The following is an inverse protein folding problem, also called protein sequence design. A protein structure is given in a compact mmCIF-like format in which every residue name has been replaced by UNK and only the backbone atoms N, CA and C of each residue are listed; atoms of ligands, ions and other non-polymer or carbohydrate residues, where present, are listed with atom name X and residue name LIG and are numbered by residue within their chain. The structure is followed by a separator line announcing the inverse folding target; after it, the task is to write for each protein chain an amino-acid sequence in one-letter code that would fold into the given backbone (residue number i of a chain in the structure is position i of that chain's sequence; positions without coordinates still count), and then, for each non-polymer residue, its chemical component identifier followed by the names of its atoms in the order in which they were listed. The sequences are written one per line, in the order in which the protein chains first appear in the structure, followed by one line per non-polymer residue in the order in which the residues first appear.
data_IF_928585116889
#
_entry.id   IF_928585116889
#
_cell.length_a   1.000
_cell.length_b   1.000
_cell.length_c   1.000
_cell.angle_alpha   90.00
_cell.angle_beta   90.00
_cell.angle_gamma   90.00
#
_symmetry.space_group_name_H-M   'P 1'
#
loop_
_entity.id
_entity.type
_entity.pdbx_description
1 polymer ?
#
# COMPACT_ATOMS: atom_id res chain seq x y z
N UNK A 1 -2.00 -19.74 -68.55
CA UNK A 1 -1.65 -21.22 -67.36
C UNK A 1 -0.87 -19.78 -66.29
N UNK A 2 -1.10 -18.53 -66.74
CA UNK A 2 0.02 -17.45 -65.85
C UNK A 2 -0.70 -16.32 -65.24
N UNK A 3 -2.14 -16.48 -64.93
CA UNK A 3 -2.73 -15.45 -63.84
C UNK A 3 -3.45 -16.14 -62.29
N UNK A 4 -3.40 -17.31 -62.60
CA UNK A 4 -3.34 -17.84 -60.82
C UNK A 4 -1.83 -17.83 -60.39
N UNK A 5 -1.04 -17.85 -60.56
CA UNK A 5 0.71 -17.95 -59.95
C UNK A 5 0.78 -16.01 -59.51
N UNK A 6 0.54 -15.23 -60.31
CA UNK A 6 0.61 -13.88 -59.70
C UNK A 6 -0.31 -13.44 -58.65
N UNK A 7 -1.40 -13.81 -58.34
CA UNK A 7 -2.02 -13.58 -57.31
C UNK A 7 -1.95 -13.97 -56.11
N UNK A 8 -1.22 -15.48 -55.99
CA UNK A 8 -0.78 -16.28 -54.80
C UNK A 8 0.37 -15.74 -54.02
N UNK A 9 1.47 -15.27 -54.68
CA UNK A 9 2.86 -14.51 -54.39
C UNK A 9 2.62 -13.10 -53.83
N UNK A 10 1.03 -12.47 -53.95
CA UNK A 10 1.10 -11.10 -53.39
C UNK A 10 0.57 -11.24 -51.87
N UNK A 11 -0.09 -12.78 -51.74
CA UNK A 11 -1.14 -12.66 -50.75
C UNK A 11 -0.31 -12.67 -49.40
N UNK A 12 0.73 -13.85 -49.73
CA UNK A 12 1.78 -14.18 -49.04
C UNK A 12 2.75 -13.39 -48.02
N UNK A 13 3.54 -12.62 -48.98
CA UNK A 13 3.75 -11.43 -48.49
C UNK A 13 3.68 -10.32 -47.60
N UNK A 14 2.31 -9.84 -47.40
CA UNK A 14 1.56 -9.34 -46.84
C UNK A 14 0.99 -9.35 -45.55
N UNK A 15 0.99 -11.29 -45.88
CA UNK A 15 0.82 -12.20 -44.20
C UNK A 15 2.21 -12.10 -43.62
N UNK A 16 3.30 -11.93 -44.27
CA UNK A 16 4.58 -12.28 -43.39
C UNK A 16 4.95 -11.20 -42.91
N UNK A 17 4.54 -9.98 -43.67
CA UNK A 17 5.24 -8.76 -43.52
C UNK A 17 4.12 -7.99 -42.01
N UNK A 18 2.44 -8.36 -41.73
CA UNK A 18 1.99 -8.23 -40.47
C UNK A 18 2.38 -9.10 -39.35
N UNK A 19 3.13 -10.23 -39.83
CA UNK A 19 3.28 -10.83 -38.15
C UNK A 19 4.25 -10.15 -37.54
N UNK A 20 5.18 -9.51 -39.05
CA UNK A 20 6.62 -9.30 -38.03
C UNK A 20 6.83 -7.82 -37.69
N UNK A 21 6.09 -7.10 -38.54
CA UNK A 21 5.34 -5.43 -37.67
C UNK A 21 4.46 -6.20 -36.27
N UNK A 22 3.74 -7.07 -35.72
CA UNK A 22 2.98 -7.19 -34.73
C UNK A 22 4.12 -7.27 -33.80
N UNK A 23 5.03 -8.26 -34.36
CA UNK A 23 5.92 -8.86 -33.27
C UNK A 23 7.36 -7.80 -32.80
N UNK A 24 7.54 -6.94 -33.21
CA UNK A 24 8.60 -6.13 -33.28
C UNK A 24 7.86 -5.00 -32.55
N UNK A 25 6.73 -4.89 -32.90
CA UNK A 25 5.48 -3.27 -31.41
C UNK A 25 5.76 -4.34 -30.41
N UNK A 26 5.24 -5.36 -30.37
CA UNK A 26 5.20 -6.23 -29.07
C UNK A 26 6.61 -6.23 -28.30
N UNK A 27 7.81 -6.12 -29.23
CA UNK A 27 9.09 -6.09 -28.64
C UNK A 27 9.19 -5.24 -28.10
N UNK A 28 9.23 -4.11 -28.72
CA UNK A 28 9.33 -2.64 -28.50
C UNK A 28 8.75 -2.34 -27.08
N UNK A 29 6.96 -2.23 -27.52
CA UNK A 29 6.17 -2.39 -26.30
C UNK A 29 6.48 -3.01 -24.63
N UNK A 30 7.44 -4.20 -24.39
CA UNK A 30 7.80 -5.00 -23.27
C UNK A 30 9.31 -4.33 -23.16
N UNK A 31 9.91 -4.16 -23.81
CA UNK A 31 11.43 -3.85 -23.66
C UNK A 31 11.81 -2.46 -23.20
N UNK A 32 10.69 -1.36 -23.59
CA UNK A 32 10.40 -0.20 -23.19
C UNK A 32 9.75 -0.09 -21.66
N UNK A 33 9.01 -0.81 -21.31
CA UNK A 33 8.66 -1.38 -20.06
C UNK A 33 9.42 -1.79 -19.38
N UNK A 34 10.62 -2.16 -19.49
CA UNK A 34 11.85 -3.31 -18.81
C UNK A 34 12.76 -2.60 -18.79
N UNK A 35 12.95 -1.41 -20.23
CA UNK A 35 14.12 -0.30 -19.85
C UNK A 35 13.98 0.91 -18.93
N UNK A 36 12.64 1.01 -19.13
CA UNK A 36 11.84 2.28 -18.18
C UNK A 36 11.64 1.62 -16.70
N UNK A 37 11.52 0.19 -15.95
CA UNK A 37 11.57 -0.15 -15.03
C UNK A 37 13.19 -0.15 -14.55
N UNK A 38 14.29 -0.52 -15.65
CA UNK A 38 15.54 -0.17 -15.32
C UNK A 38 16.54 1.05 -15.00
N UNK A 39 15.95 1.83 -15.57
CA UNK A 39 16.49 3.45 -15.74
C UNK A 39 16.07 4.03 -14.35
N UNK A 40 15.09 3.78 -13.49
CA UNK A 40 14.53 4.47 -12.67
C UNK A 40 14.17 3.12 -11.56
N UNK A 41 15.30 2.67 -10.52
CA UNK A 41 14.86 1.50 -9.65
C UNK A 41 14.04 2.21 -8.59
N UNK A 42 12.90 2.03 -8.53
CA UNK A 42 11.42 2.32 -7.44
C UNK A 42 12.47 1.64 -5.75
N UNK A 43 13.15 2.39 -5.24
CA UNK A 43 13.65 2.09 -4.07
C UNK A 43 12.69 2.45 -2.88
N UNK A 44 12.11 1.34 -2.48
CA UNK A 44 11.29 1.77 -1.19
C UNK A 44 12.02 0.95 0.38
N UNK A 45 11.05 1.95 1.66
CA UNK A 45 12.65 1.11 2.48
C UNK A 45 13.13 -0.02 2.36
N UNK A 46 11.64 -0.78 2.00
CA UNK A 46 11.66 -2.67 2.02
C UNK A 46 13.68 -3.12 1.35
N UNK A 47 13.67 -1.76 0.44
CA UNK A 47 14.46 -2.79 -0.31
C UNK A 47 16.15 -2.30 0.22
N UNK A 48 16.16 -1.30 0.79
CA UNK A 48 17.16 -1.13 1.77
C UNK A 48 17.72 -2.06 3.52
N UNK A 49 16.28 -2.22 3.68
CA UNK A 49 15.96 -3.41 5.44
C UNK A 49 14.54 -4.56 4.96
N UNK A 50 14.98 -5.34 5.33
CA UNK A 50 14.28 -6.73 5.23
C UNK A 50 13.25 -6.28 6.61
N UNK A 51 13.95 -5.89 7.67
CA UNK A 51 12.75 -5.66 8.68
C UNK A 51 12.61 -3.87 9.14
N UNK A 52 11.17 -3.95 9.16
CA UNK A 52 10.99 -2.57 9.20
C UNK A 52 11.28 -2.12 10.34
N UNK A 53 11.42 -2.46 11.77
CA UNK A 53 11.54 -2.61 13.04
C UNK A 53 12.94 -2.30 12.94
N UNK A 54 13.91 -2.35 12.01
CA UNK A 54 15.65 -1.91 12.48
C UNK A 54 15.44 -0.73 11.72
N UNK A 55 15.34 -0.75 10.38
CA UNK A 55 14.57 0.71 9.76
C UNK A 55 14.27 1.32 10.48
N UNK A 56 13.08 1.43 10.88
CA UNK A 56 12.64 2.30 11.99
C UNK A 56 13.41 2.92 12.96
N UNK A 57 14.02 2.28 13.98
CA UNK A 57 15.18 2.12 14.84
C UNK A 57 16.23 2.99 14.04
N UNK A 58 16.56 3.16 12.90
CA UNK A 58 17.58 3.67 12.87
C UNK A 58 17.27 4.79 12.43
N UNK A 59 16.22 5.04 11.51
CA UNK A 59 15.73 6.67 11.18
C UNK A 59 15.11 7.37 12.23
N UNK A 60 15.39 6.78 13.31
CA UNK A 60 14.58 7.74 14.60
C UNK A 60 15.82 7.85 15.16
N UNK A 61 16.04 9.30 15.53
CA UNK A 61 16.83 9.85 16.00
C UNK A 61 16.18 9.76 17.80
N UNK A 62 15.14 10.46 17.56
CA UNK A 62 13.78 10.25 19.05
C UNK A 62 14.58 8.96 19.49
N UNK A 63 13.74 7.94 19.16
CA UNK A 63 13.78 6.56 19.59
C UNK A 63 15.02 6.37 19.98
N UNK A 64 16.26 6.61 19.23
CA UNK A 64 17.86 6.58 20.03
C UNK A 64 17.91 6.86 21.11
N UNK A 65 17.40 8.07 21.13
CA UNK A 65 18.10 8.75 22.43
C UNK A 65 17.08 8.63 23.31
N UNK A 66 15.97 8.02 23.38
CA UNK A 66 15.23 7.75 24.53
C UNK A 66 15.77 6.06 25.24
N UNK A 67 16.26 5.02 24.07
CA UNK A 67 16.60 4.00 24.42
C UNK A 67 18.05 4.41 25.21
N UNK A 68 19.07 5.00 24.86
CA UNK A 68 19.85 5.60 25.40
C UNK A 68 20.01 6.55 27.11
N UNK A 69 19.02 6.70 26.82
CA UNK A 69 18.75 7.47 28.27
C UNK A 69 18.25 6.12 29.31
N UNK A 70 17.30 5.43 28.55
CA UNK A 70 16.71 4.24 29.44
C UNK A 70 17.82 3.49 29.48
N UNK A 71 18.78 3.05 29.05
CA UNK A 71 19.93 2.38 29.30
C UNK A 71 20.97 2.56 30.92
N UNK A 72 21.06 4.23 30.31
CA UNK A 72 21.76 4.63 31.34
C UNK A 72 21.08 4.48 32.85
N UNK A 73 19.81 5.13 32.73
CA UNK A 73 18.71 4.76 33.96
C UNK A 73 19.08 3.17 34.51
N UNK A 74 18.89 2.49 33.52
CA UNK A 74 18.39 1.11 33.92
C UNK A 74 20.31 0.67 34.52
N UNK A 75 21.07 1.11 33.94
CA UNK A 75 22.58 0.78 34.64
C UNK A 75 22.74 1.50 35.72
N UNK A 76 22.66 2.74 36.40
CA UNK A 76 22.13 3.66 37.56
C UNK A 76 21.66 2.17 37.84
N UNK A 77 20.77 1.90 38.16
CA UNK A 77 19.78 1.18 39.36
C UNK A 77 20.24 -0.24 39.41
N UNK A 78 21.27 -0.70 38.35
CA UNK A 78 21.53 -2.01 38.83
C UNK A 78 22.97 -1.88 39.62
N UNK A 79 23.78 -0.67 38.97
CA UNK A 79 25.03 -0.67 40.19
C UNK A 79 24.74 -0.33 42.00
N UNK A 80 23.32 0.32 41.74
CA UNK A 80 22.84 0.79 43.72
C UNK A 80 22.33 -0.34 44.06
N UNK A 81 22.12 -1.30 43.31
CA UNK A 81 20.97 -2.49 44.12
C UNK A 81 22.06 -3.62 43.69
N UNK A 82 23.06 -4.09 42.49
CA UNK A 82 23.64 -4.90 42.99
C UNK A 82 24.81 -4.69 44.27
N UNK A 83 24.68 -3.73 44.90
CA UNK A 83 25.31 -3.41 46.52
C UNK A 83 24.31 -3.98 47.51
N UNK A 84 22.91 -4.58 47.06
CA UNK A 84 22.33 -5.02 47.88
C UNK A 84 21.81 -6.18 47.68
N UNK A 85 22.97 -7.15 46.93
CA UNK A 85 22.99 -8.54 46.52
C UNK A 85 21.14 -9.29 46.59
N UNK A 86 19.97 -8.63 46.05
CA UNK A 86 19.19 -9.30 46.06
C UNK A 86 18.91 -9.28 44.35
N UNK A 87 18.74 -10.82 44.04
CA UNK A 87 18.27 -11.53 42.77
C UNK A 87 17.20 -10.59 42.01
N UNK A 88 16.24 -10.96 43.21
CA UNK A 88 14.59 -10.68 43.11
C UNK A 88 14.41 -9.22 42.37
N UNK A 89 15.31 -8.18 43.03
CA UNK A 89 15.06 -6.80 42.88
C UNK A 89 15.64 -6.52 41.39
N UNK A 90 17.12 -7.53 40.81
CA UNK A 90 17.61 -7.42 39.71
C UNK A 90 16.31 -7.88 38.83
N UNK A 91 15.51 -8.77 38.67
CA UNK A 91 14.98 -9.57 37.94
C UNK A 91 13.61 -8.45 37.68
N UNK A 92 13.02 -7.59 38.36
CA UNK A 92 12.21 -6.63 38.55
C UNK A 92 12.67 -5.25 37.49
N UNK A 93 13.68 -4.87 37.99
CA UNK A 93 14.77 -3.54 36.95
C UNK A 93 14.61 -4.36 35.67
N UNK A 94 14.90 -6.01 35.09
CA UNK A 94 14.83 -6.02 33.94
C UNK A 94 13.65 -6.18 33.13
N UNK A 95 12.60 -6.48 34.16
CA UNK A 95 10.95 -6.46 33.69
C UNK A 95 10.78 -5.00 32.94
N UNK A 96 10.95 -3.99 34.17
CA UNK A 96 10.55 -2.59 33.81
C UNK A 96 11.74 -2.02 32.58
N UNK A 97 12.53 -2.63 32.83
CA UNK A 97 13.68 -2.09 31.53
C UNK A 97 12.95 -2.48 29.97
N UNK A 98 12.70 -3.94 30.02
CA UNK A 98 11.58 -4.35 29.06
C UNK A 98 10.38 -3.48 28.51
N UNK A 99 9.58 -3.45 29.67
CA UNK A 99 8.11 -2.82 29.47
C UNK A 99 8.40 -1.07 29.37
N UNK A 100 9.64 -0.14 29.49
CA UNK A 100 10.32 1.18 29.16
C UNK A 100 10.49 1.14 27.97
N UNK A 101 11.13 -0.47 27.17
CA UNK A 101 11.40 -0.27 25.61
C UNK A 101 9.99 -0.71 24.73
N UNK A 102 8.94 -1.70 25.57
CA UNK A 102 8.14 -1.47 24.72
C UNK A 102 6.76 -0.39 24.68
N UNK A 103 7.18 0.60 25.68
CA UNK A 103 6.49 1.68 25.52
C UNK A 103 6.47 2.72 24.70
N UNK A 104 8.13 2.95 24.87
CA UNK A 104 9.09 4.09 23.90
C UNK A 104 8.91 3.83 22.31
N UNK A 105 8.64 2.20 22.25
CA UNK A 105 8.71 1.55 20.86
C UNK A 105 7.36 1.75 20.52
N UNK A 106 6.37 1.74 21.43
CA UNK A 106 4.91 1.75 20.73
C UNK A 106 4.55 3.28 20.36
N UNK A 107 4.97 4.44 21.33
CA UNK A 107 5.11 5.87 21.22
C UNK A 107 5.61 6.04 20.35
N UNK A 108 6.68 5.68 19.46
CA UNK A 108 7.27 6.21 18.53
C UNK A 108 6.73 6.04 17.36
N UNK A 109 6.21 5.05 17.42
CA UNK A 109 5.43 4.65 16.39
C UNK A 109 4.39 5.67 16.27
N UNK A 110 3.20 5.16 16.92
CA UNK A 110 2.25 5.84 16.98
C UNK A 110 2.77 8.04 17.02
N UNK A 111 3.66 8.61 17.57
CA UNK A 111 3.98 9.71 16.98
C UNK A 111 4.71 9.83 15.52
N UNK A 112 5.57 9.06 15.00
CA UNK A 112 6.03 8.53 13.90
C UNK A 112 5.09 8.35 12.55
N UNK A 113 3.89 7.72 12.89
CA UNK A 113 3.12 7.39 12.20
C UNK A 113 1.47 8.21 12.33
N UNK A 114 1.65 9.06 13.39
CA UNK A 114 0.99 10.41 13.88
C UNK A 114 0.10 10.48 12.54
N UNK A 115 -1.07 11.44 12.49
CA UNK A 115 -2.01 12.31 11.71
C UNK A 115 -1.48 12.61 10.20
N UNK A 116 -1.64 11.66 9.42
CA UNK A 116 -1.15 12.19 7.57
C UNK A 116 -2.15 13.25 7.76
N UNK A 117 -1.16 13.99 7.11
CA UNK A 117 -1.45 15.17 6.80
C UNK A 117 -2.54 15.46 5.47
N UNK A 118 -3.58 16.20 5.38
CA UNK A 118 -4.52 15.83 4.23
C UNK A 118 -4.67 16.24 3.07
N UNK A 119 -3.09 16.78 2.59
CA UNK A 119 -2.38 16.76 1.08
C UNK A 119 -2.33 15.20 0.95
N UNK A 120 -1.27 14.59 1.89
CA UNK A 120 -0.80 13.28 1.96
C UNK A 120 -1.52 12.48 1.96
N UNK A 121 -3.03 12.30 2.68
CA UNK A 121 -3.74 11.68 1.93
C UNK A 121 -4.86 11.29 0.53
N UNK A 122 -4.98 13.07 0.34
CA UNK A 122 -4.93 13.71 -1.18
C UNK A 122 -4.19 12.55 -2.38
N UNK A 123 -3.17 13.09 -1.93
CA UNK A 123 -2.04 12.74 -2.86
C UNK A 123 -1.93 10.82 -2.77
N UNK A 124 -2.62 10.18 -2.41
CA UNK A 124 -2.59 9.33 -1.90
C UNK A 124 -3.87 8.38 -2.97
N UNK A 125 -4.91 9.17 -2.75
CA UNK A 125 -5.91 8.90 -3.68
C UNK A 125 -6.06 9.19 -5.11
N UNK A 126 -5.22 10.37 -5.20
CA UNK A 126 -4.98 10.40 -6.78
C UNK A 126 -4.28 9.73 -7.32
N UNK A 127 -2.95 9.13 -6.52
CA UNK A 127 -2.50 7.84 -7.60
C UNK A 127 -3.02 6.47 -7.17
N UNK A 128 -4.38 6.15 -6.25
CA UNK A 128 -5.21 5.43 -6.67
C UNK A 128 -6.11 5.27 -7.71
N UNK A 129 -6.68 6.40 -8.16
CA UNK A 129 -7.03 7.10 -9.33
C UNK A 129 -6.50 6.72 -10.10
N UNK A 130 -5.63 7.31 -10.48
CA UNK A 130 -4.41 7.11 -11.75
C UNK A 130 -4.08 5.71 -12.16
N UNK A 131 -3.48 4.88 -10.70
CA UNK A 131 -2.94 3.73 -11.23
C UNK A 131 -3.90 2.21 -11.20
N UNK A 132 -5.00 2.69 -10.73
CA UNK A 132 -6.27 1.71 -10.35
C UNK A 132 -5.42 0.10 -10.07
N UNK A 133 -4.61 -0.03 -8.62
CA UNK A 133 -3.73 -0.72 -8.38
C UNK A 133 -4.20 -2.03 -8.33
N UNK A 134 -5.67 -2.28 -7.62
CA UNK A 134 -6.46 -3.41 -7.83
C UNK A 134 -5.97 -4.22 -6.55
N UNK A 135 -5.28 -5.49 -6.75
CA UNK A 135 -4.68 -6.07 -5.62
C UNK A 135 -3.16 -6.41 -6.06
N UNK A 136 -2.81 -5.55 -6.95
CA UNK A 136 -1.21 -5.58 -7.59
C UNK A 136 0.11 -5.10 -6.69
N UNK A 137 0.52 -5.89 -6.36
CA UNK A 137 1.45 -5.50 -5.11
C UNK A 137 2.32 -4.58 -6.03
N UNK A 138 3.46 -4.77 -6.86
CA UNK A 138 4.02 -3.76 -7.79
C UNK A 138 3.38 -2.79 -7.76
N UNK A 139 2.17 -2.41 -8.36
CA UNK A 139 1.45 -1.58 -8.49
C UNK A 139 1.35 -0.49 -7.23
N UNK A 140 1.20 -0.91 -5.98
CA UNK A 140 0.84 -0.77 -4.68
C UNK A 140 2.18 -0.08 -4.17
N UNK A 141 3.47 -0.62 -4.84
CA UNK A 141 4.97 -0.29 -4.40
C UNK A 141 5.15 1.06 -5.59
N UNK A 142 4.80 0.99 -6.17
CA UNK A 142 4.67 2.40 -7.06
C UNK A 142 3.86 3.30 -6.37
N UNK A 143 3.38 3.21 -6.11
CA UNK A 143 1.85 4.17 -5.27
C UNK A 143 2.47 4.86 -3.72
N UNK A 144 3.34 3.99 -3.19
CA UNK A 144 4.34 4.02 -2.11
C UNK A 144 4.79 4.72 -2.50
N UNK A 145 6.15 4.76 -2.90
CA UNK A 145 7.26 5.20 -3.73
C UNK A 145 6.64 6.89 -4.04
N UNK A 146 5.66 6.99 -4.88
CA UNK A 146 5.33 8.20 -5.02
C UNK A 146 4.77 9.34 -4.40
N UNK A 147 4.27 8.86 -3.19
CA UNK A 147 3.12 9.25 -2.07
C UNK A 147 4.95 9.74 -0.85
N UNK A 148 5.67 8.62 -1.23
CA UNK A 148 6.31 8.95 -0.01
C UNK A 148 7.51 10.19 -0.55
N UNK A 149 7.87 10.18 -1.65
CA UNK A 149 8.47 11.03 -2.41
C UNK A 149 7.86 12.78 -2.14
N UNK A 150 6.33 12.79 -2.57
CA UNK A 150 5.77 13.69 -2.23
C UNK A 150 5.74 13.95 -0.89
N UNK A 151 5.50 13.46 -0.25
CA UNK A 151 5.43 14.16 1.35
C UNK A 151 6.72 14.29 1.60
N UNK A 152 7.88 14.00 1.12
CA UNK A 152 9.47 14.52 1.97
C UNK A 152 9.65 15.43 0.93
N UNK A 153 9.28 16.06 -0.43
CA UNK A 153 9.64 17.06 -1.36
C UNK A 153 9.06 18.59 -0.71
N UNK A 154 7.34 17.98 -0.33
CA UNK A 154 6.36 18.94 0.38
C UNK A 154 6.97 19.48 2.24
N UNK A 155 8.09 18.29 3.05
CA UNK A 155 8.35 18.47 3.93
C UNK A 155 6.83 18.06 4.98
N UNK A 156 5.73 17.22 4.73
CA UNK A 156 4.64 16.90 5.19
C UNK A 156 4.85 15.84 5.80
N UNK A 157 6.53 15.18 5.61
CA UNK A 157 7.31 14.29 6.46
C UNK A 157 8.56 14.21 6.35
N UNK A 158 9.20 14.02 7.75
CA UNK A 158 10.82 14.53 7.58
C UNK A 158 11.64 13.78 6.36
N UNK A 159 11.00 12.27 6.30
CA UNK A 159 12.03 11.40 5.62
C UNK A 159 10.83 10.61 4.36
N UNK A 160 11.60 10.24 3.27
CA UNK A 160 11.08 9.62 2.08
C UNK A 160 10.69 8.42 2.05
N UNK A 161 10.72 7.91 3.65
CA UNK A 161 10.21 6.90 3.78
C UNK A 161 8.82 6.52 4.59
N UNK A 162 7.59 7.17 4.44
CA UNK A 162 6.54 6.89 5.41
C UNK A 162 5.94 5.63 4.95
N UNK A 163 5.87 5.19 3.87
CA UNK A 163 5.16 4.26 3.80
C UNK A 163 6.79 3.08 3.02
N UNK A 164 6.51 2.28 4.45
CA UNK A 164 7.94 1.05 4.08
C UNK A 164 7.74 0.02 3.17
N UNK A 165 6.31 -0.15 2.55
CA UNK A 165 6.16 -0.54 1.17
C UNK A 165 4.35 -0.78 0.63
N UNK A 166 4.48 -0.84 -0.22
CA UNK A 166 3.49 -1.21 -0.43
C UNK A 166 1.62 -2.12 -0.13
N UNK A 167 2.46 -2.49 0.55
CA UNK A 167 1.59 -3.64 1.71
C UNK A 167 1.12 -2.41 2.58
N UNK A 168 1.87 -1.98 3.15
CA UNK A 168 1.78 -0.78 4.19
C UNK A 168 1.04 0.56 3.11
N UNK A 169 1.19 1.09 2.62
CA UNK A 169 0.09 1.77 1.53
C UNK A 169 -1.12 1.68 1.68
N UNK A 170 -1.28 0.02 0.99
CA UNK A 170 -2.59 -0.50 1.02
C UNK A 170 -2.89 -0.42 2.43
N UNK A 171 -2.76 -1.14 3.21
CA UNK A 171 -3.55 -1.26 4.04
C UNK A 171 -3.95 -0.01 5.04
N UNK A 172 -3.00 1.21 5.01
CA UNK A 172 -3.75 2.29 4.99
C UNK A 172 -4.97 2.62 4.66
N UNK A 173 -4.61 2.58 3.24
CA UNK A 173 -5.89 3.11 2.22
C UNK A 173 -7.30 2.35 2.84
N UNK A 174 -6.86 1.03 2.84
CA UNK A 174 -8.10 -0.06 2.87
C UNK A 174 -8.56 0.69 4.58
N UNK A 175 -7.54 0.54 5.68
CA UNK A 175 -7.96 1.19 7.05
C UNK A 175 -8.79 2.49 6.90
N UNK A 176 -8.42 3.64 6.06
CA UNK A 176 -8.79 4.77 6.06
C UNK A 176 -9.96 5.44 5.52
N UNK A 177 -9.92 4.46 4.42
CA UNK A 177 -11.07 4.99 3.67
C UNK A 177 -12.23 4.24 3.58
N UNK A 178 -11.72 2.63 2.95
CA UNK A 178 -12.87 1.81 2.43
C UNK A 178 -13.55 1.41 3.97
N UNK A 179 -13.03 0.89 4.72
CA UNK A 179 -13.68 0.61 6.04
C UNK A 179 -14.33 1.86 6.67
N UNK A 180 -13.89 2.86 6.44
CA UNK A 180 -14.09 4.59 6.46
C UNK A 180 -15.69 4.44 6.19
N UNK A 181 -16.07 4.33 4.84
CA UNK A 181 -16.87 4.63 4.30
C UNK A 181 -18.00 3.59 4.72
N UNK A 182 -17.74 2.12 4.23
CA UNK A 182 -18.34 1.36 4.60
C UNK A 182 -19.07 1.31 6.19
N UNK A 183 -18.23 1.96 7.10
CA UNK A 183 -19.02 1.76 8.41
C UNK A 183 -19.90 3.18 8.11
N UNK A 184 -19.36 4.15 7.17
CA UNK A 184 -20.26 5.75 8.11
C UNK A 184 -21.99 5.26 6.79
N UNK A 185 -21.57 4.44 5.85
CA UNK A 185 -22.54 3.95 5.26
C UNK A 185 -23.96 3.32 6.26
N UNK A 186 -23.00 1.78 6.68
CA UNK A 186 -23.87 1.26 7.95
C UNK A 186 -24.10 1.84 8.87
N UNK A 187 -23.75 3.19 9.42
CA UNK A 187 -24.32 3.98 10.50
C UNK A 187 -25.56 4.61 9.71
N UNK A 188 -25.12 5.68 8.60
CA UNK A 188 -26.05 6.47 8.01
C UNK A 188 -27.13 5.40 7.34
N UNK A 189 -27.15 4.13 7.20
CA UNK A 189 -28.41 2.86 6.80
C UNK A 189 -29.12 2.64 8.20
N UNK A 190 -28.62 2.71 9.52
CA UNK A 190 -28.99 2.64 11.02
C UNK A 190 -29.89 3.71 11.01
N UNK A 191 -28.95 4.79 11.24
CA UNK A 191 -29.74 6.21 10.83
C UNK A 191 -31.56 6.70 10.12
N UNK A 192 -31.11 6.39 9.01
CA UNK A 192 -32.28 6.00 8.20
C UNK A 192 -33.71 5.41 8.94
N UNK A 193 -33.06 4.32 9.32
CA UNK A 193 -34.58 3.44 9.65
C UNK A 193 -34.62 3.73 11.02
N UNK A 194 -33.84 5.03 11.90
CA UNK A 194 -34.15 5.37 13.38
C UNK A 194 -34.61 6.26 12.92
N UNK A 195 -34.61 7.31 11.95
CA UNK A 195 -35.12 8.28 12.02
C UNK A 195 -36.62 8.71 11.37
N UNK A 196 -37.26 7.59 12.23
CA UNK A 196 -39.04 8.04 12.41
C UNK A 196 -38.31 9.35 13.73
N UNK A 197 -37.67 9.04 14.50
CA UNK A 197 -37.23 10.27 15.72
C UNK A 197 -35.72 10.63 15.32
N UNK A 198 -35.52 12.24 15.33
CA UNK A 198 -34.63 13.57 15.42
C UNK A 198 -33.29 12.66 15.11
N UNK A 199 -32.80 13.45 14.36
CA UNK A 199 -31.38 13.61 13.75
C UNK A 199 -30.42 14.16 14.58
N UNK A 200 -29.57 13.89 15.42
CA UNK A 200 -28.90 14.70 16.42
C UNK A 200 -27.28 15.48 16.08
N UNK A 201 -27.41 16.69 16.54
CA UNK A 201 -26.34 17.74 15.78
C UNK A 201 -24.72 17.17 15.97
N UNK A 202 -24.53 15.91 16.51
CA UNK A 202 -22.86 15.50 16.64
C UNK A 202 -22.48 14.59 15.79
N UNK A 203 -23.10 14.46 14.67
CA UNK A 203 -23.02 13.68 13.39
C UNK A 203 -22.45 14.66 12.62
N UNK A 204 -22.15 16.27 12.95
CA UNK A 204 -22.01 17.16 11.49
C UNK A 204 -20.50 17.17 11.75
N UNK A 205 -19.80 17.05 12.90
CA UNK A 205 -18.14 17.53 13.16
C UNK A 205 -17.67 16.11 13.00
N UNK A 206 -17.42 15.12 12.79
CA UNK A 206 -16.59 13.96 12.29
C UNK A 206 -17.20 13.63 10.62
N UNK A 207 -18.05 14.60 9.90
CA UNK A 207 -17.81 14.50 8.79
C UNK A 207 -16.69 15.57 7.72
N UNK A 208 -16.30 16.82 8.68
CA UNK A 208 -15.54 17.21 8.05
C UNK A 208 -14.55 17.19 7.98
N UNK A 209 -13.26 15.85 8.19
CA UNK A 209 -12.14 15.77 6.94
C UNK A 209 -12.84 15.09 5.89
N UNK A 210 -13.51 14.08 5.85
CA UNK A 210 -14.14 13.83 4.95
C UNK A 210 -14.59 14.51 3.72
N UNK A 211 -15.57 15.88 4.09
CA UNK A 211 -16.17 16.32 3.07
C UNK A 211 -15.29 16.94 2.48
N UNK A 212 -14.38 17.80 2.40
CA UNK A 212 -13.18 18.10 1.66
C UNK A 212 -12.65 17.82 1.10
N UNK A 213 -12.56 16.35 1.22
CA UNK A 213 -12.07 15.20 -0.01
C UNK A 213 -12.93 13.93 -0.36
N UNK A 214 -14.48 14.24 -0.70
CA UNK A 214 -15.27 13.59 -0.42
C UNK A 214 -16.00 13.16 -1.91
N UNK A 215 -15.17 13.78 -2.80
CA UNK A 215 -15.55 13.50 -4.27
C UNK A 215 -14.45 12.16 -4.41
N UNK A 216 -13.44 13.03 -4.19
CA UNK A 216 -11.87 12.19 -4.86
C UNK A 216 -11.77 10.85 -4.39
N UNK A 217 -12.30 10.63 -2.79
CA UNK A 217 -12.02 9.72 -1.67
C UNK A 217 -13.19 8.58 -2.43
N UNK A 218 -14.33 8.99 -2.51
CA UNK A 218 -15.70 8.05 -3.50
C UNK A 218 -14.97 7.49 -4.51
N UNK A 219 -14.40 8.03 -5.71
CA UNK A 219 -14.04 7.98 -6.53
C UNK A 219 -13.19 6.91 -6.25
N UNK A 220 -11.70 6.69 -5.87
CA UNK A 220 -10.72 6.42 -5.29
C UNK A 220 -11.42 4.94 -5.37
N UNK A 221 -12.25 4.90 -3.87
CA UNK A 221 -12.85 3.88 -3.31
C UNK A 221 -13.45 2.82 -4.64
N UNK A 222 -14.35 3.82 -5.31
CA UNK A 222 -15.24 2.89 -6.32
C UNK A 222 -14.11 2.33 -7.47
N UNK A 223 -13.00 2.65 -7.93
CA UNK A 223 -11.79 2.74 -8.94
C UNK A 223 -11.42 1.32 -8.31
N UNK A 224 -11.27 1.39 -6.89
CA UNK A 224 -10.51 -0.09 -6.40
C UNK A 224 -11.30 -1.14 -6.15
N UNK A 225 -12.50 -0.71 -5.87
CA UNK A 225 -13.76 -1.95 -5.82
C UNK A 225 -13.29 -2.35 -7.05
N UNK A 226 -13.43 -1.65 -8.59
CA UNK A 226 -13.92 -1.90 -9.78
C UNK A 226 -12.54 -2.75 -10.18
N UNK A 227 -11.59 -2.26 -10.05
CA UNK A 227 -10.29 -2.92 -10.31
C UNK A 227 -10.10 -4.21 -9.65
N UNK A 228 -10.59 -4.60 -8.25
CA UNK A 228 -10.29 -5.84 -8.21
C UNK A 228 -11.51 -6.85 -8.51
N UNK A 229 -12.84 -6.32 -8.62
CA UNK A 229 -13.94 -7.51 -9.27
C UNK A 229 -13.35 -7.57 -10.88
N UNK A 230 -12.90 -6.93 -11.67
CA UNK A 230 -12.62 -6.75 -12.99
C UNK A 230 -11.58 -8.37 -13.38
N UNK A 231 -10.42 -7.88 -12.21
CA UNK A 231 -9.63 -8.81 -11.86
C UNK A 231 -9.93 -10.28 -11.68
N UNK A 232 -11.12 -9.97 -10.63
CA UNK A 232 -11.79 -11.29 -10.01
C UNK A 232 -12.45 -12.39 -11.55
N UNK A 233 -13.38 -11.44 -12.28
CA UNK A 233 -13.91 -11.88 -13.43
C UNK A 233 -12.99 -12.15 -14.45
N UNK A 234 -11.91 -11.96 -14.84
CA UNK A 234 -10.64 -12.15 -15.75
C UNK A 234 -10.37 -13.59 -15.57
N UNK A 235 -10.05 -14.21 -14.00
CA UNK A 235 -9.65 -15.36 -13.35
C UNK A 235 -10.61 -16.19 -13.70
N UNK A 236 -11.88 -16.45 -13.11
CA UNK A 236 -13.09 -16.95 -13.48
C UNK A 236 -13.05 -17.57 -15.25
N UNK A 237 -13.41 -16.93 -15.75
CA UNK A 237 -13.39 -17.54 -17.30
C UNK A 237 -12.38 -17.89 -18.44
N UNK A 238 -10.84 -17.62 -17.60
CA UNK A 238 -9.94 -18.34 -17.81
C UNK A 238 -10.29 -20.13 -17.29
N UNK A 239 -10.84 -20.15 -16.00
CA UNK A 239 -10.69 -21.31 -15.29
C UNK A 239 -12.12 -22.99 -16.41
N UNK A 240 -12.81 -22.60 -17.00
CA UNK A 240 -13.75 -23.65 -18.28
C UNK A 240 -12.66 -24.08 -19.24
N UNK A 241 -11.64 -24.86 -19.53
CA UNK A 241 -11.58 -25.89 -20.86
C UNK A 241 -12.80 -26.69 -20.89
N UNK A 242 -13.36 -26.37 -21.83
CA UNK A 242 -14.82 -27.10 -22.09
C UNK A 242 -13.98 -28.80 -22.48
N UNK A 243 -14.57 -29.79 -20.84
CA UNK A 243 -14.41 -30.84 -21.12
C UNK A 243 -15.81 -31.95 -21.46
N UNK A 244 -16.12 -31.39 -22.88
CA UNK A 244 -17.22 -32.07 -23.59
C UNK A 244 -15.99 -33.27 -24.57
N UNK A 245 -15.91 -33.86 -23.90
CA UNK A 245 -15.93 -35.49 -25.05
C UNK A 245 -17.06 -36.22 -25.01
N UNK A 246 -18.22 -35.50 -25.75
CA UNK A 246 -18.85 -36.85 -26.99
C UNK A 246 -18.53 -36.87 -28.34
N UNK A 247 -18.22 -38.13 -28.40
CA UNK A 247 -18.96 -38.78 -29.53
C UNK A 247 -17.32 -39.15 -30.63
N UNK A 248 -16.84 -40.09 -29.61
CA UNK A 248 -16.05 -41.38 -30.79
C UNK A 248 -16.98 -42.36 -30.71
N UNK A 249 -17.70 -42.65 -32.26
CA UNK A 249 -18.50 -43.59 -32.56
C UNK A 249 -18.13 -45.32 -32.15
N UNK A 250 -18.56 -45.96 -31.48
CA UNK A 250 -18.78 -47.00 -31.76
C UNK A 250 -20.46 -48.13 -31.67
#
# INVERSE_FOLDING_TARGET
MDTAVKEAMSSKDCVSLKTQCQSSMDQETGRSEEHALSAGVIRLPRDVSSSFFIYHLRESHGLQIALSLDGVFAAFLLIKYDALNNWKVSMWVLILLVISFLIICELDVCCYYGVVHKESKIKLLEEVVKQRPGLDPVVWDLIAFNVNQFMYEKHLFPWASYFFDGRGSRGYFEKAFVKRIARLNAENRRALRSADELMTCDQAFYFDDLVGIGSITVEAVEVYITSIKDRWMLATDVSFPDANPRNSCV
#
